data_IF_522056184714
#
_entry.id   IF_522056184714
#
_cell.length_a   1.000
_cell.length_b   1.000
_cell.length_c   1.000
_cell.angle_alpha   90.00
_cell.angle_beta   90.00
_cell.angle_gamma   90.00
#
_symmetry.space_group_name_H-M   'P 1'
#
loop_
_entity.id
_entity.type
_entity.pdbx_description
1 polymer ?
#
# COMPACT_ATOMS: atom_id res chain seq x y z
N UNK A 1 -2.58 23.55 -46.24
CA UNK A 1 -2.90 23.92 -44.86
C UNK A 1 -4.43 23.59 -45.18
N UNK A 2 -5.24 22.89 -44.06
CA UNK A 2 -6.59 22.41 -43.60
C UNK A 2 -6.73 23.69 -42.84
N UNK A 3 -7.89 24.02 -43.05
CA UNK A 3 -8.67 25.36 -42.21
C UNK A 3 -10.15 25.41 -41.51
N UNK A 4 -10.66 25.37 -40.63
CA UNK A 4 -11.38 25.24 -39.73
C UNK A 4 -12.35 26.05 -39.54
N UNK A 5 -13.25 26.23 -39.40
CA UNK A 5 -14.46 27.03 -39.05
C UNK A 5 -14.16 27.87 -37.47
N UNK A 6 -14.75 28.54 -37.08
CA UNK A 6 -15.21 28.49 -35.06
C UNK A 6 -15.66 27.47 -34.46
N UNK A 7 -16.49 27.37 -35.14
CA UNK A 7 -17.47 26.03 -34.37
C UNK A 7 -16.20 24.61 -34.22
N UNK A 8 -15.56 24.14 -35.39
CA UNK A 8 -14.82 22.89 -35.32
C UNK A 8 -13.60 23.13 -35.11
N UNK A 9 -12.75 24.22 -34.54
CA UNK A 9 -11.82 24.61 -33.50
C UNK A 9 -12.23 25.07 -32.16
N UNK A 10 -13.35 25.06 -32.11
CA UNK A 10 -13.93 25.21 -30.53
C UNK A 10 -14.42 23.36 -29.95
N UNK A 11 -14.46 22.69 -30.76
CA UNK A 11 -14.83 21.54 -30.55
C UNK A 11 -13.91 20.66 -30.32
N UNK A 12 -12.53 20.55 -31.49
CA UNK A 12 -11.36 20.74 -31.13
C UNK A 12 -10.68 20.74 -30.34
N UNK A 13 -11.11 22.20 -29.49
CA UNK A 13 -9.84 22.83 -28.58
C UNK A 13 -10.56 22.18 -27.06
N UNK A 14 -12.11 22.07 -27.63
CA UNK A 14 -13.09 21.90 -26.08
C UNK A 14 -13.25 23.00 -24.88
N UNK A 15 -13.22 24.08 -25.84
CA UNK A 15 -13.09 25.16 -25.19
C UNK A 15 -13.83 26.74 -25.63
N UNK A 16 -14.28 27.34 -24.56
CA UNK A 16 -14.93 28.83 -24.62
C UNK A 16 -14.77 29.67 -25.84
N UNK A 17 -15.20 30.32 -26.52
CA UNK A 17 -14.65 31.42 -27.91
C UNK A 17 -13.54 32.25 -27.79
N UNK A 18 -14.07 32.45 -26.23
CA UNK A 18 -12.56 33.80 -25.44
C UNK A 18 -11.45 32.95 -25.33
N UNK A 19 -10.98 31.46 -24.97
CA UNK A 19 -10.04 31.03 -25.02
C UNK A 19 -9.09 30.68 -27.11
N UNK A 20 -10.18 30.66 -27.02
CA UNK A 20 -9.81 30.52 -28.85
C UNK A 20 -9.59 31.94 -29.30
N UNK A 21 -9.87 33.03 -28.79
CA UNK A 21 -9.79 34.43 -29.57
C UNK A 21 -8.18 34.50 -28.91
N UNK A 22 -7.97 34.21 -27.49
CA UNK A 22 -6.43 34.63 -27.07
C UNK A 22 -6.03 34.09 -27.40
N UNK A 23 -5.60 32.95 -27.68
CA UNK A 23 -4.72 31.86 -28.49
C UNK A 23 -4.52 32.56 -29.86
N UNK A 24 -5.14 33.14 -30.57
CA UNK A 24 -5.32 33.93 -32.00
C UNK A 24 -4.23 35.01 -31.67
N UNK A 25 -4.98 36.03 -30.64
CA UNK A 25 -4.26 36.92 -30.53
C UNK A 25 -3.05 37.01 -29.67
N UNK A 26 -2.34 36.11 -29.51
CA UNK A 26 -0.99 35.68 -28.90
C UNK A 26 -0.18 34.94 -29.93
N UNK A 27 -0.77 35.06 -31.11
CA UNK A 27 -0.38 34.18 -32.21
C UNK A 27 0.22 32.33 -32.25
N UNK A 28 -0.80 31.53 -31.62
CA UNK A 28 -0.61 30.62 -30.97
C UNK A 28 -1.12 29.39 -32.15
N UNK A 29 -2.40 30.40 -32.62
CA UNK A 29 -3.30 29.94 -33.78
C UNK A 29 -3.46 30.87 -35.25
N UNK A 30 -3.09 30.56 -36.11
CA UNK A 30 -2.97 31.47 -37.67
C UNK A 30 -4.78 31.19 -37.60
N UNK A 31 -5.10 32.66 -38.04
CA UNK A 31 -6.79 32.81 -38.66
C UNK A 31 -6.29 33.46 -39.75
N UNK A 32 -7.51 33.38 -40.66
CA UNK A 32 -7.43 34.35 -41.97
C UNK A 32 -8.85 34.66 -42.18
N UNK A 33 -9.52 35.62 -42.33
CA UNK A 33 -10.63 35.98 -43.18
C UNK A 33 -11.71 34.68 -43.96
N UNK A 34 -12.45 34.54 -43.84
CA UNK A 34 -13.47 33.01 -44.72
C UNK A 34 -13.48 34.14 -45.80
N UNK A 35 -13.16 33.79 -46.73
CA UNK A 35 -13.51 33.77 -48.24
C UNK A 35 -14.92 34.04 -48.63
N UNK A 36 -15.83 33.02 -48.43
CA UNK A 36 -17.16 32.94 -48.36
C UNK A 36 -18.28 34.29 -47.39
N UNK A 37 -17.73 34.55 -46.14
CA UNK A 37 -18.31 35.45 -45.32
C UNK A 37 -16.91 36.38 -44.70
N UNK A 38 -16.78 37.89 -45.12
CA UNK A 38 -16.22 38.69 -44.85
C UNK A 38 -15.98 39.06 -43.06
N UNK A 39 -17.69 38.70 -42.52
CA UNK A 39 -17.20 38.34 -40.93
C UNK A 39 -17.00 37.27 -40.00
N UNK A 40 -16.89 36.29 -40.87
CA UNK A 40 -16.23 35.02 -40.42
C UNK A 40 -14.49 35.08 -40.53
N UNK A 41 -13.82 34.36 -39.46
CA UNK A 41 -12.75 33.86 -39.49
C UNK A 41 -12.17 32.21 -39.22
N UNK A 42 -11.33 31.68 -40.57
CA UNK A 42 -10.89 30.05 -40.29
C UNK A 42 -9.42 30.20 -39.95
N UNK A 43 -9.67 29.22 -38.50
CA UNK A 43 -8.44 29.07 -37.96
C UNK A 43 -7.53 27.80 -38.29
N UNK A 44 -6.09 28.10 -38.54
CA UNK A 44 -5.04 26.82 -39.31
C UNK A 44 -5.45 25.79 -38.09
N UNK A 45 -5.87 24.50 -38.81
CA UNK A 45 -6.21 23.15 -38.56
C UNK A 45 -4.79 22.41 -37.55
N UNK A 46 -3.68 22.32 -38.23
CA UNK A 46 -2.72 22.14 -37.39
C UNK A 46 -2.58 22.75 -36.06
N UNK A 47 -2.37 23.81 -35.92
CA UNK A 47 -2.27 24.31 -35.11
C UNK A 47 -2.97 24.35 -33.87
N UNK A 48 -4.69 24.32 -34.31
CA UNK A 48 -5.56 23.90 -33.22
C UNK A 48 -5.54 22.63 -32.93
N UNK A 49 -4.56 21.69 -33.57
CA UNK A 49 -4.66 20.35 -33.41
C UNK A 49 -3.65 20.09 -32.57
N UNK A 50 -2.61 20.75 -32.40
CA UNK A 50 -1.33 21.10 -31.99
C UNK A 50 -1.43 21.22 -30.40
N UNK A 51 -2.36 22.89 -30.71
CA UNK A 51 -3.04 22.70 -29.22
C UNK A 51 -3.26 21.97 -28.08
N UNK A 52 -4.79 21.49 -28.69
CA UNK A 52 -5.66 20.91 -28.57
C UNK A 52 -4.71 19.10 -27.97
N UNK A 53 -3.67 18.28 -28.52
CA UNK A 53 -2.98 17.40 -28.39
C UNK A 53 -1.59 17.83 -27.17
N UNK A 54 -1.46 19.39 -27.07
CA UNK A 54 -0.50 19.78 -25.67
C UNK A 54 -1.48 19.76 -24.53
N UNK A 55 -2.62 20.51 -24.73
CA UNK A 55 -3.76 20.36 -23.31
C UNK A 55 -4.34 19.14 -23.41
N UNK A 56 -5.02 17.79 -23.93
CA UNK A 56 -5.06 16.97 -23.35
C UNK A 56 -3.48 15.75 -22.78
N UNK A 57 -2.36 16.48 -23.13
CA UNK A 57 -1.57 15.70 -22.45
C UNK A 57 -1.21 16.07 -21.31
N UNK A 58 -1.47 17.66 -20.74
CA UNK A 58 -1.21 18.13 -19.49
C UNK A 58 -2.22 17.47 -18.25
N UNK A 59 -4.03 17.42 -19.24
CA UNK A 59 -4.91 17.15 -18.47
C UNK A 59 -4.51 15.46 -18.10
N UNK A 60 -3.95 15.00 -18.82
CA UNK A 60 -3.68 13.45 -18.28
C UNK A 60 -2.46 13.25 -17.26
N UNK A 61 -1.36 14.39 -18.03
CA UNK A 61 -0.45 14.35 -16.57
C UNK A 61 -0.71 15.03 -15.14
N UNK A 62 -2.14 15.65 -14.77
CA UNK A 62 -2.02 16.12 -13.97
C UNK A 62 -2.97 14.88 -13.19
N UNK A 63 -3.77 14.14 -13.98
CA UNK A 63 -4.69 13.12 -13.87
C UNK A 63 -3.78 11.92 -12.63
N UNK A 64 -2.82 11.65 -13.91
CA UNK A 64 -1.64 10.81 -13.41
C UNK A 64 -0.68 10.96 -12.32
N UNK A 65 -0.62 12.06 -11.80
CA UNK A 65 0.25 12.92 -10.83
C UNK A 65 -1.15 12.80 -9.27
N UNK A 66 -2.15 13.10 -9.76
CA UNK A 66 -2.80 12.63 -8.79
C UNK A 66 -3.82 11.76 -8.14
N UNK A 67 -3.62 10.90 -8.93
CA UNK A 67 -3.43 9.22 -9.08
C UNK A 67 -2.64 8.13 -8.02
N UNK A 68 -1.55 8.82 -8.29
CA UNK A 68 -0.79 8.25 -7.22
C UNK A 68 -0.60 8.91 -5.92
N UNK A 69 -1.64 9.94 -5.54
CA UNK A 69 -1.47 10.69 -4.25
C UNK A 69 -2.87 10.46 -3.87
N UNK A 70 -2.91 9.71 -3.65
CA UNK A 70 -4.47 8.95 -3.14
C UNK A 70 -5.59 9.36 -4.30
N UNK A 71 -4.72 9.85 -5.12
CA UNK A 71 -6.49 9.87 -6.50
C UNK A 71 -7.21 8.83 -6.68
N UNK A 72 -7.73 8.63 -8.04
CA UNK A 72 -8.41 7.87 -8.32
C UNK A 72 -7.38 6.69 -8.88
N UNK A 73 -8.13 5.24 -8.43
CA UNK A 73 -7.30 4.07 -8.64
C UNK A 73 -6.42 4.27 -10.15
N UNK A 74 -5.13 3.77 -10.09
CA UNK A 74 -3.88 3.96 -11.08
C UNK A 74 -4.47 2.62 -11.32
N UNK A 75 -4.51 1.35 -10.99
CA UNK A 75 -4.61 -0.17 -11.38
C UNK A 75 -5.78 -0.56 -10.69
N UNK A 76 -6.71 -1.63 -12.05
CA UNK A 76 -7.62 -2.39 -11.21
C UNK A 76 -6.83 -3.88 -10.62
N UNK A 77 -8.13 -4.00 -9.40
CA UNK A 77 -7.76 -5.15 -8.65
C UNK A 77 -9.00 -5.75 -7.92
N UNK A 78 -9.28 -6.82 -7.97
CA UNK A 78 -9.98 -7.38 -7.71
C UNK A 78 -9.62 -8.42 -6.01
N UNK A 79 -8.70 -7.58 -5.03
CA UNK A 79 -8.41 -8.49 -4.15
C UNK A 79 -8.77 -7.78 -2.85
N UNK A 80 -8.94 -6.15 -2.84
CA UNK A 80 -9.41 -5.93 -1.65
C UNK A 80 -9.92 -4.14 -1.97
N UNK A 81 -10.50 -3.43 -0.91
CA UNK A 81 -11.25 -2.35 -1.41
C UNK A 81 -11.40 -1.70 -0.42
N UNK A 82 -11.45 -0.60 0.24
CA UNK A 82 -11.78 0.40 1.20
C UNK A 82 -13.37 0.71 0.77
N UNK A 83 -14.35 0.42 1.38
CA UNK A 83 -15.64 1.34 0.94
C UNK A 83 -16.64 1.89 1.98
N UNK A 84 -16.67 3.07 1.88
CA UNK A 84 -17.19 3.24 3.13
C UNK A 84 -16.79 3.18 4.53
N UNK A 85 -15.90 3.45 5.17
CA UNK A 85 -14.96 3.34 6.00
C UNK A 85 -14.70 1.41 6.66
N UNK A 86 -15.21 0.71 5.22
CA UNK A 86 -14.89 -0.70 5.70
C UNK A 86 -13.86 -1.21 4.78
N UNK A 87 -13.09 -2.13 5.22
CA UNK A 87 -12.23 -2.82 4.17
C UNK A 87 -12.76 -4.19 4.15
N UNK A 88 -12.62 -4.75 2.86
CA UNK A 88 -13.24 -5.65 1.87
C UNK A 88 -11.94 -6.91 1.34
N UNK A 89 -12.07 -8.27 1.52
CA UNK A 89 -11.37 -9.20 1.05
C UNK A 89 -12.18 -9.92 0.13
N UNK A 90 -12.38 -9.61 -1.38
CA UNK A 90 -12.92 -10.07 -2.51
C UNK A 90 -15.01 -10.17 -2.14
N UNK A 91 -14.76 -8.74 -1.78
CA UNK A 91 -16.25 -8.46 -1.27
C UNK A 91 -16.66 -8.97 0.31
N UNK A 92 -15.55 -9.46 0.71
CA UNK A 92 -15.98 -9.64 2.09
C UNK A 92 -15.45 -8.90 3.45
N UNK A 93 -16.64 -8.54 4.27
CA UNK A 93 -16.15 -7.65 5.09
C UNK A 93 -14.62 -7.94 5.91
N UNK A 94 -13.46 -7.68 6.23
CA UNK A 94 -12.54 -8.09 6.95
C UNK A 94 -12.45 -7.65 8.55
N UNK A 95 -13.40 -6.86 9.06
CA UNK A 95 -13.66 -7.29 10.62
C UNK A 95 -14.30 -8.40 10.51
N UNK A 96 -15.53 -9.07 9.98
CA UNK A 96 -16.29 -10.19 10.24
C UNK A 96 -15.12 -11.12 9.77
N UNK A 97 -14.39 -11.07 8.83
CA UNK A 97 -13.35 -12.23 9.18
C UNK A 97 -12.88 -12.27 9.86
N UNK A 98 -12.33 -11.45 10.90
CA UNK A 98 -11.64 -11.34 11.86
C UNK A 98 -12.25 -11.89 12.90
N UNK A 99 -13.30 -12.04 13.34
CA UNK A 99 -13.95 -12.57 14.50
C UNK A 99 -13.70 -14.27 14.25
N UNK A 100 -13.22 -14.78 13.07
CA UNK A 100 -13.16 -16.69 12.90
C UNK A 100 -12.36 -17.25 12.33
N UNK A 101 -11.77 -16.48 11.27
CA UNK A 101 -11.05 -16.84 10.21
C UNK A 101 -9.52 -16.67 10.84
N UNK A 102 -8.38 -17.64 10.09
CA UNK A 102 -7.01 -17.37 10.03
C UNK A 102 -6.78 -16.66 8.99
N UNK A 103 -5.00 -16.60 9.21
CA UNK A 103 -4.15 -16.07 8.30
C UNK A 103 -4.16 -16.92 7.11
N UNK A 104 -4.50 -17.87 7.12
CA UNK A 104 -4.33 -19.06 6.28
C UNK A 104 -5.69 -19.00 5.28
N UNK A 105 -6.71 -18.88 5.79
CA UNK A 105 -8.00 -18.69 5.36
C UNK A 105 -8.36 -17.32 4.47
N UNK A 106 -7.76 -16.48 4.60
CA UNK A 106 -7.55 -15.09 4.21
C UNK A 106 -6.74 -15.19 3.19
N UNK A 107 -5.63 -16.40 3.06
CA UNK A 107 -4.77 -16.05 2.20
C UNK A 107 -5.57 -17.00 1.13
N UNK A 108 -6.09 -18.16 1.32
CA UNK A 108 -6.91 -19.05 0.52
C UNK A 108 -7.72 -17.97 -0.06
N UNK A 109 -8.73 -17.18 0.63
CA UNK A 109 -9.07 -16.52 0.04
C UNK A 109 -8.69 -15.52 -1.06
N UNK A 110 -7.76 -14.68 -0.32
CA UNK A 110 -7.17 -13.86 -1.37
C UNK A 110 -6.29 -14.33 -2.40
N UNK A 111 -5.69 -15.48 -2.76
CA UNK A 111 -4.88 -16.18 -3.64
C UNK A 111 -5.91 -17.15 -4.34
N UNK A 112 -6.75 -16.78 -3.90
CA UNK A 112 -8.15 -18.33 -5.22
C UNK A 112 -7.58 -19.71 -4.92
N UNK A 113 -6.79 -19.64 -3.70
CA UNK A 113 -6.34 -21.13 -3.68
C UNK A 113 -7.00 -22.05 -3.10
N UNK A 114 -7.12 -23.44 -3.05
CA UNK A 114 -7.83 -24.31 -2.22
C UNK A 114 -8.15 -24.26 -0.85
N UNK A 115 -6.52 -24.71 -0.63
CA UNK A 115 -6.28 -24.66 1.02
C UNK A 115 -4.45 -24.00 0.87
N UNK A 116 -4.55 -23.17 2.05
CA UNK A 116 -3.00 -22.82 2.31
C UNK A 116 -2.55 -23.59 3.75
N UNK A 117 -1.31 -23.41 3.87
CA UNK A 117 -0.48 -23.87 4.49
C UNK A 117 0.70 -23.13 4.57
N UNK A 118 1.19 -22.36 6.56
CA UNK A 118 2.29 -22.25 6.29
C UNK A 118 3.48 -23.11 7.01
N UNK A 119 3.17 -24.24 6.47
CA UNK A 119 4.35 -25.26 6.96
C UNK A 119 5.01 -26.52 6.17
N UNK A 120 5.66 -25.44 5.53
CA UNK A 120 6.82 -26.17 4.70
C UNK A 120 8.38 -26.21 5.55
N UNK A 121 8.82 -27.59 4.89
CA UNK A 121 10.69 -27.67 5.70
C UNK A 121 11.05 -26.69 5.41
N UNK A 122 11.73 -26.26 6.76
CA UNK A 122 12.65 -25.10 6.99
C UNK A 122 13.73 -24.93 5.91
N UNK A 123 14.05 -23.94 5.24
CA UNK A 123 15.50 -23.47 4.88
C UNK A 123 16.42 -24.72 5.16
N UNK A 124 16.95 -24.97 4.51
CA UNK A 124 18.73 -25.90 4.90
C UNK A 124 19.71 -24.84 5.66
N UNK A 125 19.64 -23.87 5.10
CA UNK A 125 20.67 -22.84 5.46
C UNK A 125 19.71 -21.96 6.76
N UNK A 126 20.82 -21.89 7.80
CA UNK A 126 20.08 -20.74 9.25
C UNK A 126 20.89 -19.91 8.70
N UNK A 127 19.68 -18.84 8.56
CA UNK A 127 19.54 -17.46 8.40
C UNK A 127 21.19 -16.94 9.82
N UNK A 128 21.89 -16.25 9.10
CA UNK A 128 23.00 -15.75 10.55
C UNK A 128 22.17 -15.50 11.63
N UNK A 129 23.15 -15.08 12.86
CA UNK A 129 22.60 -14.52 13.80
C UNK A 129 22.42 -13.04 14.11
N UNK A 130 21.36 -12.57 12.75
CA UNK A 130 21.18 -11.37 12.57
C UNK A 130 20.08 -10.83 14.05
N UNK A 131 20.44 -9.60 14.47
CA UNK A 131 19.76 -8.98 15.87
C UNK A 131 18.16 -8.94 15.90
N UNK A 132 17.62 -8.15 14.67
CA UNK A 132 16.30 -7.92 14.52
C UNK A 132 15.45 -8.97 13.67
N UNK A 133 13.97 -9.45 13.76
CA UNK A 133 13.10 -10.25 13.15
C UNK A 133 13.42 -10.20 11.57
N UNK A 134 13.22 -8.63 11.70
CA UNK A 134 13.18 -7.93 10.15
C UNK A 134 14.40 -7.86 9.27
N UNK A 135 15.56 -8.40 9.83
CA UNK A 135 17.04 -8.77 9.05
C UNK A 135 17.06 -9.89 8.85
N UNK A 136 16.11 -10.90 9.71
CA UNK A 136 16.46 -12.14 9.75
C UNK A 136 15.44 -12.34 8.49
N UNK A 137 14.35 -12.12 8.16
CA UNK A 137 13.44 -11.87 7.19
C UNK A 137 13.85 -11.37 5.91
N UNK A 138 14.60 -10.54 5.68
CA UNK A 138 15.48 -9.74 4.66
C UNK A 138 16.36 -10.89 4.09
N UNK A 139 17.00 -11.93 4.90
CA UNK A 139 18.10 -12.41 4.58
C UNK A 139 17.40 -14.14 3.87
N UNK A 140 16.42 -14.38 4.65
CA UNK A 140 15.87 -15.70 4.24
C UNK A 140 14.84 -14.76 2.60
N UNK A 141 14.70 -13.96 2.44
CA UNK A 141 13.59 -13.61 1.20
C UNK A 141 14.86 -13.61 0.16
N UNK A 142 16.01 -12.74 0.57
CA UNK A 142 16.84 -12.76 -0.44
C UNK A 142 17.31 -14.11 -1.05
N UNK A 143 17.81 -15.13 -0.05
CA UNK A 143 18.44 -16.71 -0.55
C UNK A 143 17.51 -16.97 -1.58
N UNK A 144 15.94 -16.88 -1.42
CA UNK A 144 14.79 -17.50 -2.09
C UNK A 144 14.60 -16.96 -3.48
N UNK A 145 14.62 -15.74 -3.07
CA UNK A 145 14.78 -14.40 -4.59
C UNK A 145 16.10 -15.14 -5.46
N UNK A 146 17.11 -15.24 -5.37
CA UNK A 146 18.31 -15.64 -5.43
C UNK A 146 18.27 -17.37 -6.07
N UNK A 147 17.33 -17.57 -5.49
CA UNK A 147 17.26 -19.27 -6.39
C UNK A 147 15.87 -19.65 -6.90
N UNK A 148 14.99 -18.68 -6.71
CA UNK A 148 13.29 -18.31 -7.59
C UNK A 148 13.34 -18.79 -8.76
N UNK A 149 12.56 -19.32 -9.16
CA UNK A 149 11.90 -18.81 -11.07
C UNK A 149 11.03 -17.51 -11.00
N UNK A 150 11.14 -16.97 -12.32
CA UNK A 150 10.37 -16.23 -12.71
C UNK A 150 8.96 -16.44 -12.81
N UNK A 151 7.78 -15.84 -12.23
CA UNK A 151 6.42 -15.98 -12.44
C UNK A 151 6.01 -16.38 -13.59
N UNK A 152 6.64 -16.26 -14.58
CA UNK A 152 6.01 -16.15 -16.13
C UNK A 152 6.64 -17.65 -16.54
N UNK A 153 4.97 -17.83 -16.60
CA UNK A 153 5.16 -19.30 -17.55
C UNK A 153 4.51 -20.20 -16.67
N UNK A 154 4.66 -19.89 -15.50
CA UNK A 154 4.41 -20.91 -14.23
C UNK A 154 2.84 -21.21 -14.25
N UNK A 155 2.70 -22.72 -13.66
CA UNK A 155 1.81 -23.04 -13.63
C UNK A 155 0.71 -22.33 -12.03
N UNK A 156 -0.14 -22.34 -11.57
CA UNK A 156 -0.99 -21.59 -10.66
C UNK A 156 -0.98 -22.65 -9.83
N UNK A 157 -0.98 -23.73 -9.57
CA UNK A 157 -0.52 -24.70 -8.45
C UNK A 157 1.17 -24.53 -7.94
N UNK A 158 1.85 -24.34 -9.37
CA UNK A 158 3.62 -23.90 -8.63
C UNK A 158 3.78 -22.69 -8.10
N UNK A 159 2.96 -21.91 -8.31
CA UNK A 159 2.88 -20.24 -7.93
C UNK A 159 2.23 -20.25 -6.07
N UNK A 160 1.63 -20.75 -5.88
CA UNK A 160 0.61 -21.06 -5.01
C UNK A 160 1.48 -21.74 -3.94
N UNK A 161 2.22 -22.76 -4.16
CA UNK A 161 3.40 -23.52 -3.42
C UNK A 161 4.52 -22.24 -3.34
N UNK A 162 4.90 -21.85 -4.41
CA UNK A 162 6.17 -20.75 -3.82
C UNK A 162 5.62 -19.84 -2.95
N UNK A 163 4.00 -19.44 -2.95
CA UNK A 163 3.46 -18.35 -1.62
C UNK A 163 3.58 -18.62 -0.84
N UNK A 164 3.24 -19.56 -0.74
CA UNK A 164 3.38 -20.84 0.79
C UNK A 164 4.60 -20.88 1.31
N UNK A 165 5.83 -21.44 0.87
CA UNK A 165 7.08 -21.12 1.04
C UNK A 165 7.65 -19.88 1.63
N UNK A 166 7.10 -18.84 0.77
CA UNK A 166 8.00 -17.59 0.93
C UNK A 166 7.58 -17.16 2.12
N UNK A 167 6.16 -17.13 2.99
CA UNK A 167 5.36 -16.91 4.01
C UNK A 167 6.35 -18.05 5.39
N UNK A 168 5.98 -19.30 5.04
CA UNK A 168 6.73 -19.94 5.76
C UNK A 168 8.28 -19.71 6.09
N UNK A 169 9.10 -19.40 5.07
CA UNK A 169 10.20 -19.43 5.51
C UNK A 169 10.57 -17.61 5.93
N UNK A 170 9.79 -16.62 5.91
CA UNK A 170 9.33 -15.30 6.44
C UNK A 170 9.04 -15.36 8.30
N UNK A 171 8.33 -16.57 8.51
CA UNK A 171 8.04 -16.73 9.42
C UNK A 171 9.13 -17.68 10.56
N UNK A 172 9.83 -18.56 9.81
CA UNK A 172 10.44 -19.61 10.61
C UNK A 172 11.72 -18.47 10.62
N UNK A 173 12.50 -17.44 9.60
CA UNK A 173 13.31 -17.00 9.92
C UNK A 173 13.00 -15.90 11.24
N UNK A 174 11.65 -15.45 11.18
CA UNK A 174 11.37 -14.37 11.87
C UNK A 174 11.42 -14.72 13.55
N UNK A 175 10.43 -16.08 13.66
CA UNK A 175 10.14 -16.48 14.77
C UNK A 175 11.07 -17.01 15.69
N UNK A 176 12.15 -17.87 14.52
CA UNK A 176 12.88 -19.32 15.28
C UNK A 176 12.18 -20.40 15.90
N UNK A 177 11.28 -20.71 15.83
CA UNK A 177 10.07 -21.69 16.10
C UNK A 177 10.76 -23.23 15.87
N UNK A 178 10.40 -24.32 16.53
CA UNK A 178 10.78 -25.05 16.30
C UNK A 178 9.97 -26.36 14.96
N UNK A 179 10.44 -27.45 14.60
CA UNK A 179 9.57 -28.02 13.54
C UNK A 179 8.32 -28.71 13.73
N UNK A 180 8.00 -28.37 15.08
CA UNK A 180 6.47 -29.08 15.73
C UNK A 180 5.97 -28.14 15.66
N UNK A 181 5.99 -26.65 15.81
CA UNK A 181 5.22 -25.55 15.91
C UNK A 181 4.42 -25.01 14.91
N UNK A 182 5.42 -25.68 13.11
CA UNK A 182 4.82 -25.57 11.81
C UNK A 182 3.44 -26.69 11.77
N UNK A 183 3.04 -27.65 12.43
CA UNK A 183 2.01 -28.22 12.07
C UNK A 183 0.61 -27.25 12.66
N UNK A 184 0.98 -26.12 13.58
CA UNK A 184 -0.02 -25.03 13.83
C UNK A 184 -0.53 -24.24 13.42
N UNK A 185 -1.04 -23.41 12.98
CA UNK A 185 -1.64 -22.17 12.18
C UNK A 185 -0.96 -21.11 12.41
N UNK A 186 -0.15 -20.05 12.06
CA UNK A 186 0.36 -19.30 12.24
C UNK A 186 0.59 -18.42 13.36
N UNK A 187 -0.99 -17.81 13.37
CA UNK A 187 -1.02 -17.01 14.81
C UNK A 187 -0.63 -17.93 16.34
N UNK A 188 -1.23 -19.56 16.12
CA UNK A 188 -0.44 -20.20 17.35
C UNK A 188 0.60 -20.41 17.39
N UNK A 189 1.69 -20.09 16.42
CA UNK A 189 3.06 -20.10 16.26
C UNK A 189 3.44 -19.10 16.89
N UNK A 190 3.56 -18.14 16.32
CA UNK A 190 3.72 -16.78 16.80
C UNK A 190 3.26 -16.39 18.42
N UNK A 191 2.14 -16.84 18.87
CA UNK A 191 2.11 -17.06 20.43
C UNK A 191 2.79 -17.78 21.13
N UNK A 192 2.86 -18.74 20.84
CA UNK A 192 3.94 -19.86 21.21
C UNK A 192 5.45 -19.44 21.66
N UNK A 193 5.87 -18.84 20.25
CA UNK A 193 7.00 -18.81 19.98
C UNK A 193 7.56 -17.25 21.19
N UNK A 194 6.51 -16.82 21.25
CA UNK A 194 6.74 -15.47 22.55
C UNK A 194 5.98 -16.24 23.46
N UNK A 195 5.69 -17.13 24.12
CA UNK A 195 5.05 -17.67 25.36
C UNK A 195 3.95 -16.90 25.81
N UNK A 196 3.12 -16.68 24.63
CA UNK A 196 1.60 -15.96 25.03
C UNK A 196 0.28 -16.43 24.49
N UNK A 197 0.27 -17.79 25.21
CA UNK A 197 -1.14 -18.42 24.60
C UNK A 197 -2.33 -17.51 24.74
N UNK A 198 -2.33 -16.50 25.58
CA UNK A 198 -3.65 -15.63 25.44
C UNK A 198 -3.76 -14.55 24.55
N UNK A 199 -2.81 -14.19 23.85
CA UNK A 199 -2.43 -13.86 23.17
C UNK A 199 -2.98 -14.15 21.74
N UNK A 200 -2.60 -15.01 21.37
CA UNK A 200 -3.72 -16.84 20.17
C UNK A 200 -4.66 -15.75 19.39
N UNK A 201 -5.91 -15.18 20.36
CA UNK A 201 -6.82 -15.00 19.07
C UNK A 201 -6.50 -13.46 18.90
N UNK A 202 -6.08 -12.74 19.72
CA UNK A 202 -6.03 -11.17 19.25
C UNK A 202 -4.76 -11.20 18.02
N UNK A 203 -4.38 -11.94 18.44
CA UNK A 203 -2.73 -12.14 17.21
C UNK A 203 -3.24 -12.77 15.85
N UNK A 204 -4.51 -13.56 15.88
CA UNK A 204 -5.20 -14.38 14.78
C UNK A 204 -5.91 -13.14 14.01
N UNK A 205 -6.56 -12.56 14.74
CA UNK A 205 -7.56 -10.80 14.45
C UNK A 205 -6.75 -9.87 13.87
N UNK A 206 -5.29 -9.62 14.68
CA UNK A 206 -4.49 -8.50 13.51
C UNK A 206 -4.25 -9.47 12.42
N UNK A 207 -3.63 -10.48 12.36
CA UNK A 207 -3.01 -11.13 11.06
C UNK A 207 -3.84 -11.06 10.31
N UNK A 208 -5.59 -11.20 10.35
CA UNK A 208 -6.48 -11.13 9.41
C UNK A 208 -6.63 -9.50 8.70
N UNK A 209 -6.91 -8.36 9.79
CA UNK A 209 -7.27 -7.47 9.81
C UNK A 209 -6.02 -6.84 8.94
N UNK A 210 -4.74 -6.94 8.82
CA UNK A 210 -3.37 -6.01 7.98
C UNK A 210 -3.09 -7.25 6.90
N UNK A 211 -4.25 -8.04 6.63
CA UNK A 211 -3.37 -9.52 5.19
C UNK A 211 -3.56 -8.52 4.28
N UNK A 212 -4.13 -7.33 3.81
CA UNK A 212 -4.18 -7.16 3.05
C UNK A 212 -4.94 -5.03 3.31
N UNK A 213 -4.53 -4.27 1.96
CA UNK A 213 -4.84 -2.76 2.69
C UNK A 213 -4.97 -2.69 0.82
N UNK A 214 -5.50 -2.55 0.29
CA UNK A 214 -5.20 -2.34 -1.18
C UNK A 214 -4.10 -2.05 -1.94
N UNK A 215 -3.37 -0.81 -3.24
CA UNK A 215 -2.35 -0.96 -3.36
C UNK A 215 -1.87 0.24 -2.86
N UNK A 216 -1.55 -0.06 -1.42
CA UNK A 216 -0.55 0.78 -0.54
C UNK A 216 0.59 1.13 -1.14
N UNK A 217 1.65 2.06 -0.96
CA UNK A 217 2.98 2.09 -0.94
C UNK A 217 4.11 0.24 -1.39
N UNK A 218 4.25 -0.46 0.12
CA UNK A 218 4.66 -1.99 -0.54
C UNK A 218 3.70 -2.59 -0.92
N UNK A 219 2.76 -2.92 -1.41
CA UNK A 219 1.77 -3.93 -2.07
C UNK A 219 2.09 -2.97 -3.39
N UNK A 220 2.36 -1.92 -3.99
CA UNK A 220 2.26 -1.48 -5.19
C UNK A 220 3.90 -1.95 -5.99
N UNK A 221 5.13 -1.41 -4.99
CA UNK A 221 6.33 -2.10 -5.01
C UNK A 221 6.25 -3.91 -5.24
N UNK A 222 5.52 -4.32 -4.48
CA UNK A 222 5.50 -5.70 -4.79
C UNK A 222 4.80 -5.96 -6.18
N UNK A 223 3.84 -5.14 -6.47
CA UNK A 223 3.00 -5.59 -8.17
C UNK A 223 4.08 -4.90 -9.10
N UNK A 224 5.36 -3.95 -8.53
CA UNK A 224 6.35 -3.46 -9.41
C UNK A 224 7.15 -4.73 -10.09
N UNK A 225 7.35 -5.22 -8.98
CA UNK A 225 8.48 -6.15 -9.23
C UNK A 225 8.07 -7.16 -9.76
N UNK A 226 6.50 -7.82 -9.35
CA UNK A 226 5.92 -8.74 -10.50
C UNK A 226 5.50 -8.61 -11.68
N UNK A 227 5.24 -7.25 -12.08
CA UNK A 227 5.10 -6.40 -13.40
C UNK A 227 6.31 -7.16 -14.48
N UNK A 228 7.81 -7.02 -13.75
CA UNK A 228 8.82 -7.36 -14.45
C UNK A 228 8.92 -9.03 -14.67
N UNK A 229 7.62 -9.86 -14.36
CA UNK A 229 8.20 -11.28 -14.24
C UNK A 229 8.73 -11.88 -13.33
N UNK A 230 9.31 -11.10 -12.00
CA UNK A 230 9.96 -11.27 -11.01
C UNK A 230 9.74 -12.72 -10.29
N UNK A 231 10.14 -13.50 -9.34
CA UNK A 231 9.76 -14.12 -8.52
C UNK A 231 9.01 -13.94 -7.48
N UNK A 232 8.16 -14.94 -6.73
CA UNK A 232 7.33 -14.27 -6.02
C UNK A 232 8.00 -13.64 -4.47
N UNK A 233 9.43 -14.66 -4.55
CA UNK A 233 10.07 -14.35 -3.20
C UNK A 233 10.62 -12.82 -3.58
N UNK A 234 11.02 -12.06 -4.65
CA UNK A 234 11.35 -11.34 -4.89
C UNK A 234 10.51 -10.13 -4.91
N UNK A 235 9.13 -10.14 -5.06
CA UNK A 235 7.97 -9.37 -4.65
C UNK A 235 7.86 -9.22 -3.57
N UNK A 236 7.74 -10.41 -2.76
CA UNK A 236 7.76 -10.31 -1.01
C UNK A 236 8.91 -9.10 -0.68
N UNK A 237 9.96 -9.41 -1.22
CA UNK A 237 11.19 -8.60 -0.33
C UNK A 237 11.14 -7.26 -0.95
N UNK A 238 10.97 -6.83 -2.29
CA UNK A 238 10.64 -5.83 -2.68
C UNK A 238 9.88 -4.52 -1.95
N UNK A 239 8.13 -5.68 -1.24
CA UNK A 239 7.26 -5.66 -0.48
C UNK A 239 7.95 -5.15 0.84
N UNK A 240 8.46 -5.58 1.29
CA UNK A 240 9.66 -5.99 2.83
C UNK A 240 10.39 -4.53 2.79
N UNK A 241 11.24 -4.15 2.16
CA UNK A 241 11.77 -3.11 1.86
C UNK A 241 11.06 -2.00 1.75
N UNK A 242 9.62 -1.55 1.56
CA UNK A 242 9.02 -0.78 0.98
C UNK A 242 8.18 -0.60 2.25
N UNK A 243 8.25 -1.80 2.87
CA UNK A 243 7.28 -1.24 4.36
C UNK A 243 8.12 -0.77 5.76
N UNK A 244 9.59 -1.29 5.57
CA UNK A 244 10.61 -0.54 6.55
C UNK A 244 10.97 0.86 6.83
N UNK A 245 10.20 1.59 5.32
CA UNK A 245 10.13 2.45 5.37
C UNK A 245 9.02 3.59 7.00
N UNK A 246 9.80 4.79 7.12
CA UNK A 246 9.24 5.19 8.43
C UNK A 246 7.97 5.61 8.13
N UNK A 247 7.64 6.31 6.85
CA UNK A 247 6.34 7.06 6.08
C UNK A 247 5.45 5.69 6.10
N UNK A 248 5.31 4.68 5.89
CA UNK A 248 4.54 3.23 5.78
C UNK A 248 4.60 2.62 7.02
N UNK A 249 5.72 1.58 7.50
CA UNK A 249 5.28 0.59 8.61
C UNK A 249 5.77 1.13 9.69
N UNK A 250 6.34 2.39 9.81
CA UNK A 250 6.65 3.14 10.95
C UNK A 250 5.66 3.78 12.25
N UNK A 251 4.55 3.37 12.29
CA UNK A 251 3.42 4.51 12.63
C UNK A 251 3.59 3.48 14.28
N UNK A 252 3.20 2.22 14.21
CA UNK A 252 3.10 1.30 15.16
C UNK A 252 4.44 1.83 16.43
N UNK A 253 5.77 1.70 15.78
CA UNK A 253 7.11 2.23 16.59
C UNK A 253 6.65 3.72 17.43
N UNK A 254 6.23 4.59 16.45
CA UNK A 254 5.98 5.91 16.90
C UNK A 254 4.75 6.09 18.40
N UNK A 255 3.63 5.25 17.95
CA UNK A 255 2.36 5.09 18.96
C UNK A 255 3.70 4.31 19.93
N UNK A 256 4.37 3.61 20.18
CA UNK A 256 4.68 2.87 21.18
C UNK A 256 5.82 3.77 22.22
N UNK A 257 6.85 4.85 20.89
CA UNK A 257 7.47 5.68 21.51
C UNK A 257 6.64 7.21 22.48
N UNK A 258 5.31 7.36 21.72
CA UNK A 258 4.30 7.87 22.65
C UNK A 258 4.25 7.65 23.64
N UNK A 259 3.65 6.28 23.88
CA UNK A 259 3.09 5.76 24.74
C UNK A 259 4.64 5.93 26.12
N UNK A 260 5.53 5.55 25.98
CA UNK A 260 6.78 5.84 26.40
C UNK A 260 6.93 6.60 27.51
N UNK A 261 6.63 7.94 26.40
CA UNK A 261 6.76 9.25 26.93
C UNK A 261 5.67 9.71 27.79
N UNK A 262 4.66 8.61 27.59
CA UNK A 262 3.28 9.42 28.70
C UNK A 262 3.36 8.21 29.53
N UNK A 263 4.13 7.61 29.78
CA UNK A 263 4.12 6.57 31.08
C UNK A 263 5.55 7.46 31.65
N UNK A 264 6.36 8.08 31.44
CA UNK A 264 7.39 9.10 32.13
C UNK A 264 7.26 10.67 32.60
N UNK A 265 6.12 10.86 31.56
CA UNK A 265 6.18 12.14 31.82
C UNK A 265 4.65 12.72 32.30
N UNK A 266 4.05 11.81 31.69
CA UNK A 266 2.21 12.22 31.61
C UNK A 266 1.16 12.19 30.36
N UNK A 267 0.29 11.45 30.43
CA UNK A 267 -0.26 11.76 29.07
C UNK A 267 -0.66 12.93 28.30
N UNK A 268 -1.00 14.00 29.16
CA UNK A 268 -1.73 15.85 28.76
C UNK A 268 -0.23 16.34 28.12
N UNK A 269 1.20 15.98 29.24
CA UNK A 269 2.57 16.54 28.62
C UNK A 269 3.30 15.87 27.27
N UNK A 270 3.01 14.56 27.42
CA UNK A 270 3.26 13.83 26.10
C UNK A 270 2.60 14.22 24.92
N UNK A 271 1.52 14.74 25.39
CA UNK A 271 0.56 15.54 24.19
C UNK A 271 0.88 16.61 23.66
N UNK A 272 0.86 17.56 24.75
CA UNK A 272 1.46 18.96 24.23
C UNK A 272 3.24 18.75 23.77
N UNK A 273 4.02 18.16 24.10
CA UNK A 273 5.28 17.70 23.42
C UNK A 273 5.19 17.72 22.26
N UNK A 274 4.47 16.50 21.86
CA UNK A 274 4.33 16.74 20.33
C UNK A 274 4.13 17.44 19.62
N UNK A 275 3.07 18.08 19.79
CA UNK A 275 2.48 19.24 19.03
C UNK A 275 3.17 20.35 19.27
N UNK A 276 3.60 20.36 20.06
CA UNK A 276 4.98 21.25 20.52
C UNK A 276 5.84 21.78 19.27
N UNK A 277 6.20 20.19 19.09
CA UNK A 277 7.42 20.40 17.37
C UNK A 277 6.59 19.94 16.11
N UNK A 278 5.17 20.39 15.97
CA UNK A 278 4.69 20.16 14.81
C UNK A 278 4.67 18.81 14.35
N UNK A 279 4.54 17.93 15.13
CA UNK A 279 4.46 17.01 14.95
C UNK A 279 2.98 16.29 15.17
N UNK A 280 2.63 15.47 14.11
CA UNK A 280 1.16 14.77 14.31
C UNK A 280 1.18 13.70 15.14
N UNK A 281 0.18 13.26 16.07
CA UNK A 281 0.29 12.38 17.49
C UNK A 281 0.37 11.28 16.83
N UNK A 282 1.43 10.18 16.67
CA UNK A 282 1.16 9.17 15.74
C UNK A 282 0.09 8.11 16.22
N UNK A 283 -0.60 7.41 15.03
CA UNK A 283 -1.38 6.29 15.12
C UNK A 283 -2.96 7.08 15.23
N UNK A 284 -3.32 7.73 15.21
CA UNK A 284 -4.67 8.75 14.95
C UNK A 284 -4.67 9.06 13.44
N UNK A 285 -6.22 8.63 13.25
CA UNK A 285 -6.68 9.21 11.87
C UNK A 285 -6.36 8.44 10.64
N UNK A 286 -6.92 8.19 9.45
CA UNK A 286 -6.63 7.53 8.53
C UNK A 286 -7.80 8.12 6.96
N UNK A 287 -6.79 8.65 6.56
CA UNK A 287 -7.46 9.16 5.27
C UNK A 287 -8.54 8.33 4.50
N UNK A 288 -8.71 6.88 4.74
CA UNK A 288 -9.92 5.80 4.00
C UNK A 288 -10.83 5.55 5.34
N UNK A 289 -10.24 5.85 6.34
CA UNK A 289 -11.61 5.76 7.15
C UNK A 289 -11.56 7.37 8.42
N UNK A 290 -12.51 8.17 7.29
CA UNK A 290 -12.26 9.63 8.19
C UNK A 290 -13.34 9.35 9.29
N UNK A 291 -14.05 8.71 9.91
CA UNK A 291 -15.08 8.29 10.73
C UNK A 291 -14.42 7.44 11.77
N UNK A 292 -13.04 6.79 11.50
CA UNK A 292 -12.46 6.55 12.43
C UNK A 292 -12.30 4.67 11.44
N UNK A 293 -11.12 4.36 11.94
CA UNK A 293 -10.56 2.53 11.06
C UNK A 293 -11.37 1.72 11.93
N UNK A 294 -11.86 1.50 11.22
CA UNK A 294 -12.80 0.02 11.45
C UNK A 294 -12.15 -1.37 11.98
N UNK A 295 -10.83 -1.51 11.47
CA UNK A 295 -9.58 -2.58 11.67
C UNK A 295 -9.00 -2.46 12.96
N UNK A 296 -8.77 -0.96 13.52
CA UNK A 296 -8.24 -0.95 14.83
C UNK A 296 -9.58 -0.79 16.06
N UNK A 297 -10.68 -0.63 15.50
CA UNK A 297 -11.52 -1.60 16.60
C UNK A 297 -12.37 -2.92 16.57
N UNK A 298 -11.92 -3.24 15.96
CA UNK A 298 -12.12 -4.87 15.87
C UNK A 298 -11.12 -5.45 16.70
N UNK A 299 -9.87 -4.69 16.34
CA UNK A 299 -9.23 -5.79 16.77
C UNK A 299 -8.90 -4.74 18.56
N UNK A 300 -9.43 -3.65 19.05
CA UNK A 300 -9.39 -3.16 20.27
C UNK A 300 -10.35 -3.89 20.97
N UNK A 301 -11.76 -4.02 20.41
CA UNK A 301 -12.42 -5.43 21.13
C UNK A 301 -12.13 -6.92 21.25
N UNK A 302 -10.86 -6.78 21.01
CA UNK A 302 -10.44 -8.66 21.56
C UNK A 302 -9.81 -8.26 22.40
N UNK A 303 -9.18 -7.70 23.20
CA UNK A 303 -8.60 -7.46 24.58
C UNK A 303 -9.35 -5.86 25.32
N UNK A 304 -8.36 -6.11 26.86
CA UNK A 304 -9.25 -4.93 27.08
C UNK A 304 -7.04 -4.16 27.27
N UNK A 305 -7.47 -2.93 26.85
CA UNK A 305 -6.11 -1.88 27.28
C UNK A 305 -5.56 -1.53 27.71
N UNK A 306 -4.28 -1.50 28.51
CA UNK A 306 -4.34 -1.12 29.78
C UNK A 306 -4.46 0.34 30.14
N UNK A 307 -4.42 0.74 31.04
CA UNK A 307 -5.13 2.26 31.87
C UNK A 307 -4.41 3.33 30.54
N UNK A 308 -2.98 3.17 30.69
CA UNK A 308 -2.04 4.10 29.61
C UNK A 308 -2.50 4.24 28.55
N UNK A 309 -2.65 3.21 27.98
CA UNK A 309 -3.26 3.46 26.46
C UNK A 309 -4.87 3.77 26.14
N UNK A 310 -5.51 3.37 27.24
CA UNK A 310 -6.79 3.91 27.38
C UNK A 310 -7.18 5.08 27.65
N UNK A 311 -6.34 5.72 28.40
CA UNK A 311 -6.10 7.29 29.02
C UNK A 311 -5.53 7.95 27.13
N UNK A 312 -4.38 7.07 26.36
CA UNK A 312 -3.96 8.06 25.04
C UNK A 312 -4.69 8.10 24.15
N UNK A 313 -5.58 7.24 24.38
CA UNK A 313 -6.85 7.21 23.04
C UNK A 313 -8.16 8.02 23.25
N UNK A 314 -8.39 8.38 24.35
CA UNK A 314 -8.84 9.56 24.88
C UNK A 314 -8.13 11.11 24.37
N UNK A 315 -7.22 11.16 25.39
CA UNK A 315 -6.12 12.42 25.03
C UNK A 315 -6.30 12.85 23.62
N UNK A 316 -5.63 12.05 22.66
CA UNK A 316 -5.37 11.73 21.07
C UNK A 316 -6.59 11.97 20.43
N UNK A 317 -7.57 11.71 20.92
CA UNK A 317 -8.37 11.86 19.81
C UNK A 317 -9.31 13.36 20.03
N UNK A 318 -9.11 13.44 21.73
CA UNK A 318 -9.52 15.23 21.98
C UNK A 318 -8.49 16.02 21.57
N UNK A 319 -7.29 16.21 21.32
CA UNK A 319 -5.81 16.47 20.82
C UNK A 319 -6.30 16.85 19.50
N UNK A 320 -7.01 15.47 18.29
CA UNK A 320 -6.57 15.50 16.96
C UNK A 320 -8.14 15.46 16.22
N UNK A 321 -9.02 15.41 16.91
CA UNK A 321 -10.21 15.33 16.64
C UNK A 321 -10.47 13.77 15.90
N UNK A 322 -9.28 12.84 15.58
CA UNK A 322 -9.62 11.93 15.07
C UNK A 322 -9.37 10.66 16.02
N UNK A 323 -9.66 9.56 15.71
CA UNK A 323 -9.95 8.26 16.21
C UNK A 323 -8.68 7.31 16.36
N UNK A 324 -7.73 6.89 17.18
CA UNK A 324 -7.11 5.41 17.00
C UNK A 324 -6.96 4.51 15.60
N UNK A 325 -5.96 4.43 15.48
CA UNK A 325 -6.02 3.61 13.77
C UNK A 325 -5.29 2.49 14.21
N UNK A 326 -5.32 1.65 13.37
CA UNK A 326 -5.09 0.08 13.48
C UNK A 326 -3.33 -0.24 13.92
N UNK A 327 -2.72 0.90 13.65
CA UNK A 327 -0.86 1.06 14.70
C UNK A 327 -1.04 1.16 15.66
N UNK A 328 -2.17 1.93 16.49
CA UNK A 328 -2.45 2.14 17.59
C UNK A 328 -2.92 1.09 18.45
N UNK A 329 -3.72 0.40 17.78
CA UNK A 329 -4.33 -0.66 18.19
C UNK A 329 -3.55 -2.41 18.53
N UNK A 330 -2.25 -2.16 17.41
CA UNK A 330 -1.15 -3.03 17.09
C UNK A 330 -0.26 -3.06 18.71
N UNK A 331 0.28 -1.46 18.91
CA UNK A 331 0.47 -0.85 19.74
C UNK A 331 0.26 -0.87 21.09
N UNK A 332 -1.15 -0.58 21.41
CA UNK A 332 -1.92 -0.89 22.74
C UNK A 332 -2.22 -3.03 22.94
N UNK A 333 -2.21 -3.70 22.17
CA UNK A 333 -2.15 -4.89 21.89
C UNK A 333 -0.72 -5.83 22.46
N UNK A 334 -0.06 -4.79 22.14
CA UNK A 334 1.71 -4.99 22.34
C UNK A 334 1.55 -5.01 23.56
N UNK A 335 1.25 -3.98 24.25
CA UNK A 335 1.40 -3.39 26.27
C UNK A 335 0.45 -4.36 26.35
N UNK A 336 -0.81 -4.59 26.14
CA UNK A 336 -1.83 -5.47 27.06
C UNK A 336 -1.60 -6.88 27.37
N UNK A 337 -0.36 -7.55 26.07
CA UNK A 337 -0.17 -8.94 26.40
C UNK A 337 1.20 -9.33 26.53
N UNK A 338 2.08 -7.51 26.90
CA UNK A 338 3.36 -7.46 26.99
C UNK A 338 4.31 -8.75 26.25
N UNK A 339 4.37 -8.13 24.60
CA UNK A 339 4.77 -9.31 23.77
C UNK A 339 6.21 -8.06 23.32
N UNK A 340 6.79 -8.93 22.46
CA UNK A 340 8.16 -8.35 22.07
C UNK A 340 7.26 -6.89 21.60
N UNK A 341 9.14 -6.02 21.61
CA UNK A 341 9.17 -4.61 21.40
C UNK A 341 8.71 -4.96 19.68
N UNK A 342 8.93 -5.80 18.72
CA UNK A 342 9.37 -5.81 17.70
C UNK A 342 7.73 -6.12 17.08
N UNK A 343 6.53 -6.59 17.84
CA UNK A 343 5.54 -7.93 17.66
C UNK A 343 4.91 -6.90 16.27
N UNK A 344 4.40 -5.43 16.47
CA UNK A 344 3.74 -4.57 15.70
C UNK A 344 4.00 -4.79 14.54
N UNK A 345 5.59 -5.07 13.84
CA UNK A 345 6.40 -4.99 12.60
C UNK A 345 6.11 -6.33 12.42
N UNK A 346 6.56 -7.49 12.93
CA UNK A 346 6.59 -9.01 13.03
C UNK A 346 5.12 -8.81 12.39
N UNK A 347 3.95 -8.99 13.43
CA UNK A 347 2.81 -8.96 12.71
C UNK A 347 2.30 -8.33 11.75
N UNK A 348 3.02 -7.03 11.28
CA UNK A 348 2.44 -6.22 9.75
C UNK A 348 3.13 -6.86 8.40
N UNK A 349 4.65 -7.33 9.02
CA UNK A 349 5.63 -7.74 7.96
C UNK A 349 4.42 -9.28 7.17
N UNK A 350 4.45 -10.61 8.27
CA UNK A 350 4.07 -11.76 7.96
C UNK A 350 2.63 -11.76 7.40
N UNK A 351 2.02 -11.33 8.06
CA UNK A 351 0.33 -10.92 7.62
C UNK A 351 0.16 -10.27 6.21
N UNK A 352 0.85 -8.70 6.06
CA UNK A 352 0.94 -8.22 4.73
C UNK A 352 1.60 -8.66 3.54
N UNK A 353 2.51 -9.96 3.89
CA UNK A 353 3.11 -10.79 3.00
C UNK A 353 1.91 -11.46 2.17
N UNK A 354 1.11 -11.78 2.78
CA UNK A 354 0.10 -12.70 2.25
C UNK A 354 -0.52 -11.91 0.97
N UNK A 355 -1.07 -10.43 0.94
CA UNK A 355 -1.63 -9.53 0.31
C UNK A 355 -0.58 -9.23 -0.85
N UNK A 356 0.87 -8.92 -0.28
CA UNK A 356 1.79 -8.90 -1.57
C UNK A 356 1.65 -9.83 -2.20
N UNK A 357 1.78 -11.06 -2.02
CA UNK A 357 1.83 -12.49 -3.14
C UNK A 357 0.58 -12.48 -3.93
N UNK A 358 -0.35 -12.17 -2.81
CA UNK A 358 -1.78 -12.10 -3.39
C UNK A 358 -1.76 -10.76 -4.94
N UNK A 359 -1.84 -9.98 -4.73
CA UNK A 359 -1.25 -8.72 -6.02
C UNK A 359 0.21 -9.11 -6.65
N UNK A 360 1.15 -10.17 -6.40
CA UNK A 360 1.87 -10.22 -7.53
C UNK A 360 1.32 -11.70 -8.82
N UNK A 361 0.85 -12.38 -7.53
CA UNK A 361 -0.19 -13.87 -8.33
C UNK A 361 -1.33 -13.11 -9.42
N UNK A 362 -2.00 -11.82 -9.01
CA UNK A 362 -2.55 -11.22 -9.81
C UNK A 362 -2.03 -10.67 -11.04
N UNK A 363 -1.31 -10.12 -10.93
CA UNK A 363 -0.06 -9.00 -11.82
C UNK A 363 0.65 -10.35 -12.69
N UNK A 364 0.64 -11.55 -12.29
CA UNK A 364 1.69 -12.38 -13.03
C UNK A 364 0.54 -13.01 -14.26
N UNK A 365 -0.92 -13.32 -13.17
CA UNK A 365 -2.13 -13.66 -14.53
C UNK A 365 -2.57 -12.57 -15.54
N UNK A 366 -2.79 -11.47 -15.33
CA UNK A 366 -3.13 -10.63 -16.21
C UNK A 366 -2.33 -9.19 -16.59
N UNK A 367 -1.44 -8.80 -15.61
CA UNK A 367 -0.44 -7.82 -15.78
C UNK A 367 -0.07 -7.12 -16.62
N UNK A 368 0.21 -5.92 -17.19
CA UNK A 368 1.15 -5.36 -17.86
C UNK A 368 2.31 -4.50 -17.63
N UNK A 369 3.30 -4.37 -17.90
CA UNK A 369 4.60 -3.88 -17.49
C UNK A 369 4.15 -2.32 -17.11
N UNK A 370 4.41 -2.43 -15.76
CA UNK A 370 4.32 -0.92 -14.93
C UNK A 370 5.34 -0.43 -15.08
N UNK A 371 5.00 0.38 -16.06
CA UNK A 371 6.17 1.71 -16.71
C UNK A 371 5.97 3.06 -16.79
N UNK A 372 5.89 3.57 -15.91
CA UNK A 372 5.35 5.18 -15.68
C UNK A 372 6.90 6.21 -16.24
N UNK A 373 5.99 6.68 -16.75
CA UNK A 373 7.15 7.87 -17.40
C UNK A 373 7.14 9.71 -16.63
N UNK A 374 8.59 9.70 -16.20
CA UNK A 374 8.62 11.06 -15.89
C UNK A 374 8.86 12.29 -16.53
N UNK A 375 7.61 13.47 -15.83
CA UNK A 375 7.80 14.79 -16.68
C UNK A 375 9.45 15.09 -16.53
N UNK A 376 10.33 15.47 -17.23
CA UNK A 376 11.95 16.21 -17.44
C UNK A 376 11.77 17.55 -17.22
N UNK A 377 12.40 17.82 -15.96
CA UNK A 377 12.19 19.02 -15.42
C UNK A 377 13.35 19.77 -15.46
N UNK A 378 14.52 19.31 -16.02
CA UNK A 378 15.85 19.87 -16.02
C UNK A 378 16.01 20.47 -17.41
N UNK A 379 17.36 21.10 -17.85
CA UNK A 379 17.53 21.82 -18.49
C UNK A 379 17.79 21.32 -20.29
N UNK A 380 16.89 22.09 -20.80
CA UNK A 380 16.29 21.66 -22.07
C UNK A 380 18.08 20.61 -22.84
N UNK A 381 17.50 19.72 -23.41
CA UNK A 381 18.54 19.14 -24.29
C UNK A 381 18.74 19.88 -25.37
N UNK A 382 20.07 19.58 -25.61
CA UNK A 382 20.98 21.00 -26.64
C UNK A 382 20.97 20.07 -28.04
N UNK A 383 20.01 20.11 -28.61
CA UNK A 383 19.20 18.47 -29.79
C UNK A 383 19.91 19.82 -30.91
N UNK A 384 20.48 19.35 -31.98
CA UNK A 384 21.16 20.33 -32.96
C UNK A 384 20.13 19.48 -34.00
N UNK A 385 19.56 20.68 -35.10
CA UNK A 385 18.60 20.41 -36.14
C UNK A 385 18.63 19.56 -36.84
N UNK A 386 20.26 18.95 -36.85
CA UNK A 386 20.40 17.33 -37.97
C UNK A 386 20.09 15.89 -37.13
N UNK A 387 19.33 16.03 -35.99
CA UNK A 387 18.73 14.44 -35.47
C UNK A 387 17.34 14.84 -35.47
#
# INVERSE_FOLDING_TARGET
MAWMTAGEALAALGTRPQTLYANVSRGRIEAKPDPADPRRSLYSAADVKRLAARRRRLKSETLAADAIRWGDPVLSSALSTVQRGRLFYRGRDAAALASHATLEDVAALLWRAPTVGFSREPLKRGAPDAETPITRAFLALSALAGAALPTLGRSESALHAEACAVVSAMADAMLRDDARARRRSLHERIAAAWAKPKAADPIRRALVLLADHDLNASTFAARVAASTGASLAACALSGLATLTGPRHGGASAAAQAFAASAARDGVGEAVRAWLAQGRAIPAFGHRLYPDGDARAAALMDSFTPTPLFAELAEAGAAATGEKPNIDFALAAMTASFKLPREAPMVLFALSRCAGWLAHALEQAANGDLIRPRARYVGPPPSLSDRD
#
